data_IF_649974770953
#
_entry.id   IF_649974770953
#
_cell.length_a   1.000
_cell.length_b   1.000
_cell.length_c   1.000
_cell.angle_alpha   90.00
_cell.angle_beta   90.00
_cell.angle_gamma   90.00
#
_symmetry.space_group_name_H-M   'P 1'
#
loop_
_entity.id
_entity.type
_entity.pdbx_description
1 polymer ?
#
# COMPACT_ATOMS: atom_id res chain seq x y z
N UNK A 1 -20.28 6.78 -17.95
CA UNK A 1 -20.01 7.74 -16.65
C UNK A 1 -18.50 8.65 -17.63
N UNK A 2 -19.07 9.78 -17.72
CA UNK A 2 -17.97 10.74 -18.14
C UNK A 2 -17.03 10.90 -17.29
N UNK A 3 -15.65 10.89 -17.27
CA UNK A 3 -14.91 11.34 -16.37
C UNK A 3 -13.82 12.66 -16.45
N UNK A 4 -15.01 13.98 -15.00
CA UNK A 4 -14.64 14.95 -15.36
C UNK A 4 -13.31 15.19 -15.02
N UNK A 5 -12.52 16.55 -15.70
CA UNK A 5 -11.03 16.44 -15.37
C UNK A 5 -11.14 17.25 -14.42
N UNK A 6 -10.53 16.61 -13.04
CA UNK A 6 -10.30 17.24 -11.81
C UNK A 6 -8.60 18.64 -12.20
N UNK A 7 -8.76 19.55 -11.47
CA UNK A 7 -7.75 20.49 -11.64
C UNK A 7 -6.26 19.90 -10.83
N UNK A 8 -6.33 18.87 -9.64
CA UNK A 8 -6.00 18.42 -8.82
C UNK A 8 -4.59 17.48 -9.45
N UNK A 9 -5.36 16.49 -11.06
CA UNK A 9 -4.38 15.88 -11.63
C UNK A 9 -3.27 15.94 -12.35
N UNK A 10 -3.08 17.35 -12.44
CA UNK A 10 -2.26 18.23 -13.15
C UNK A 10 -0.72 17.62 -12.00
N UNK A 11 -1.01 17.68 -11.13
CA UNK A 11 0.32 18.04 -9.88
C UNK A 11 0.50 16.31 -9.53
N UNK A 12 -0.01 15.39 -9.95
CA UNK A 12 -0.34 13.77 -9.42
C UNK A 12 1.18 13.60 -9.26
N UNK A 13 1.96 13.59 -10.41
CA UNK A 13 3.71 13.67 -10.48
C UNK A 13 4.67 14.15 -9.25
N UNK A 14 4.52 15.61 -9.21
CA UNK A 14 5.06 16.67 -8.61
C UNK A 14 4.72 16.39 -6.84
N UNK A 15 3.47 16.01 -6.89
CA UNK A 15 2.61 15.29 -5.70
C UNK A 15 3.54 14.14 -4.97
N UNK A 16 3.28 13.39 -5.78
CA UNK A 16 4.30 11.99 -5.22
C UNK A 16 5.32 11.76 -5.31
N UNK A 17 6.62 13.20 -6.35
CA UNK A 17 7.96 13.38 -5.63
C UNK A 17 8.00 13.87 -4.55
N UNK A 18 7.63 15.19 -4.10
CA UNK A 18 7.19 15.62 -2.84
C UNK A 18 7.01 14.42 -1.78
N UNK A 19 6.41 13.76 -2.22
CA UNK A 19 5.92 12.75 -0.86
C UNK A 19 7.20 12.07 -0.58
N UNK A 20 7.57 11.01 -1.52
CA UNK A 20 8.89 10.41 -1.83
C UNK A 20 9.87 10.97 -1.14
N UNK A 21 10.43 12.29 -1.49
CA UNK A 21 11.18 13.02 -0.93
C UNK A 21 11.26 13.70 0.83
N UNK A 22 9.82 13.60 0.81
CA UNK A 22 9.93 13.46 2.57
C UNK A 22 10.32 12.43 3.51
N UNK A 23 9.58 11.32 2.88
CA UNK A 23 9.52 9.80 3.37
C UNK A 23 11.24 9.98 3.56
N UNK A 24 11.82 9.69 2.19
CA UNK A 24 13.43 9.50 2.39
C UNK A 24 14.17 10.43 3.12
N UNK A 25 13.27 11.27 3.03
CA UNK A 25 14.62 12.61 4.06
C UNK A 25 14.82 11.58 5.65
N UNK A 26 12.94 11.23 6.08
CA UNK A 26 12.94 10.40 7.46
C UNK A 26 13.75 9.26 7.50
N UNK A 27 13.30 8.45 6.60
CA UNK A 27 14.53 7.26 6.66
C UNK A 27 16.13 7.86 6.85
N UNK A 28 16.76 8.67 6.49
CA UNK A 28 17.78 9.25 5.87
C UNK A 28 18.11 9.16 7.79
N UNK A 29 16.49 10.27 8.37
CA UNK A 29 17.45 10.80 9.32
C UNK A 29 17.13 9.32 10.69
N UNK A 30 16.24 8.42 10.28
CA UNK A 30 16.21 7.28 11.12
C UNK A 30 17.84 6.78 11.43
N UNK A 31 18.40 6.34 9.75
CA UNK A 31 19.73 6.21 9.48
C UNK A 31 20.54 6.46 10.46
N UNK A 32 20.96 7.66 10.59
CA UNK A 32 21.72 8.68 10.92
C UNK A 32 21.30 8.57 12.85
N UNK A 33 20.39 8.53 13.54
CA UNK A 33 19.96 8.03 14.30
C UNK A 33 20.86 6.75 14.69
N UNK A 34 20.49 5.88 14.70
CA UNK A 34 21.03 4.51 14.62
C UNK A 34 23.00 4.24 14.31
N UNK A 35 23.33 5.19 13.47
CA UNK A 35 24.50 5.18 13.37
C UNK A 35 25.28 6.24 14.50
N UNK A 36 24.92 6.99 15.24
CA UNK A 36 24.88 7.41 16.72
C UNK A 36 25.54 6.41 17.68
N UNK A 37 26.90 5.67 17.32
CA UNK A 37 27.37 5.61 18.91
C UNK A 37 27.36 5.70 20.39
N UNK A 38 27.40 7.14 20.56
CA UNK A 38 27.37 7.88 21.22
C UNK A 38 25.67 8.07 22.01
N UNK A 39 24.52 7.89 21.08
CA UNK A 39 23.32 8.06 21.57
C UNK A 39 23.11 6.89 22.64
N UNK A 40 22.27 7.34 24.07
CA UNK A 40 21.62 6.38 25.30
C UNK A 40 20.73 5.43 24.46
N UNK A 41 21.05 4.04 25.04
CA UNK A 41 19.77 3.16 24.39
C UNK A 41 18.77 4.11 24.59
N UNK A 42 18.15 4.73 26.13
CA UNK A 42 16.64 5.48 26.15
C UNK A 42 16.69 6.56 24.96
N UNK A 43 17.25 7.02 24.65
CA UNK A 43 16.73 8.05 23.52
C UNK A 43 15.74 7.72 22.20
N UNK A 44 14.92 8.78 22.46
CA UNK A 44 13.61 8.65 21.87
C UNK A 44 13.72 10.17 20.90
N UNK A 45 13.37 9.41 19.67
CA UNK A 45 12.97 10.68 18.36
C UNK A 45 11.37 10.55 17.95
N UNK A 46 10.87 11.91 18.57
CA UNK A 46 9.90 12.07 17.84
C UNK A 46 9.50 12.66 16.63
N UNK A 47 8.66 11.83 15.51
CA UNK A 47 8.87 12.12 14.12
C UNK A 47 7.40 12.24 13.35
N UNK A 48 7.26 13.37 13.00
CA UNK A 48 6.03 13.48 12.20
C UNK A 48 6.01 12.85 10.37
N UNK A 49 5.96 12.42 10.49
CA UNK A 49 6.01 12.10 8.71
C UNK A 49 4.85 11.91 7.47
N UNK A 50 4.89 12.55 7.16
CA UNK A 50 3.73 12.78 6.41
C UNK A 50 3.69 11.62 5.51
N UNK A 51 2.46 10.57 4.99
CA UNK A 51 2.53 9.47 4.76
C UNK A 51 1.09 9.22 3.65
N UNK A 52 0.55 10.36 3.76
CA UNK A 52 -0.80 10.59 2.72
C UNK A 52 -0.65 12.20 2.38
N UNK A 53 -1.21 12.73 1.54
CA UNK A 53 -1.86 14.19 1.25
C UNK A 53 -3.31 14.70 2.20
N UNK A 54 -4.34 13.18 2.46
CA UNK A 54 -5.20 13.78 2.71
C UNK A 54 -5.28 14.12 4.27
N UNK A 55 -6.46 14.58 4.53
CA UNK A 55 -6.52 14.66 5.95
C UNK A 55 -6.23 13.71 7.13
N UNK A 56 -5.52 13.78 7.88
CA UNK A 56 -5.05 12.69 8.76
C UNK A 56 -3.90 12.29 8.33
N UNK A 57 -3.00 12.22 7.19
CA UNK A 57 -2.38 11.55 6.69
C UNK A 57 -0.69 11.68 7.42
N UNK A 58 -0.73 12.36 8.67
CA UNK A 58 0.12 12.21 9.24
C UNK A 58 0.69 11.21 10.44
N UNK A 59 1.68 10.29 9.92
CA UNK A 59 2.14 9.43 11.05
C UNK A 59 2.84 9.86 12.01
N UNK A 60 2.35 10.20 13.10
CA UNK A 60 3.34 10.60 14.53
C UNK A 60 3.77 9.30 15.19
N UNK A 61 4.97 8.84 15.09
CA UNK A 61 6.35 8.71 15.70
C UNK A 61 6.73 8.63 16.64
N UNK A 62 6.87 8.08 18.11
CA UNK A 62 8.31 7.88 18.78
C UNK A 62 9.03 6.82 18.15
N UNK A 63 10.78 6.81 17.80
CA UNK A 63 11.37 6.16 17.54
C UNK A 63 12.70 5.59 18.44
N UNK A 64 12.59 4.61 18.79
CA UNK A 64 14.02 4.27 19.38
C UNK A 64 14.42 2.92 19.03
N UNK A 65 15.95 2.69 19.59
CA UNK A 65 16.62 1.45 18.48
C UNK A 65 15.55 -0.07 18.83
N UNK A 66 14.57 -0.01 19.34
CA UNK A 66 13.59 -1.63 19.66
C UNK A 66 12.80 -1.40 18.35
N UNK A 67 12.29 -0.34 17.95
CA UNK A 67 11.02 -0.02 16.84
C UNK A 67 11.29 0.24 15.76
N UNK A 68 11.98 0.59 15.59
CA UNK A 68 13.12 1.46 14.11
C UNK A 68 12.78 0.54 13.21
N UNK A 69 12.72 -1.00 13.06
CA UNK A 69 12.83 -1.58 11.99
C UNK A 69 11.52 -1.82 11.52
N UNK A 70 10.63 -1.09 12.31
CA UNK A 70 9.08 -1.80 12.03
C UNK A 70 8.25 -0.59 10.90
N UNK A 71 9.01 0.80 11.79
CA UNK A 71 8.61 2.04 11.22
C UNK A 71 9.32 2.40 9.76
N UNK A 72 11.30 1.78 9.92
CA UNK A 72 11.62 1.80 8.15
C UNK A 72 11.23 0.69 7.39
N UNK A 73 10.26 0.03 7.64
CA UNK A 73 9.60 -1.11 6.61
C UNK A 73 8.37 -0.37 6.25
N UNK A 74 7.62 0.18 6.87
CA UNK A 74 6.76 0.83 6.69
C UNK A 74 6.76 1.64 6.00
N UNK A 75 7.96 3.15 6.38
CA UNK A 75 8.21 4.05 5.22
C UNK A 75 9.09 3.44 3.62
N UNK A 76 9.38 2.17 3.67
CA UNK A 76 10.23 1.75 2.71
C UNK A 76 9.21 1.54 1.68
N UNK A 77 7.73 1.24 1.86
CA UNK A 77 6.32 0.81 1.14
C UNK A 77 5.47 2.00 1.01
N UNK A 78 5.72 2.91 1.69
CA UNK A 78 4.94 4.35 1.56
C UNK A 78 6.33 4.54 0.35
N UNK A 79 7.26 4.81 0.55
CA UNK A 79 8.45 5.29 -0.33
C UNK A 79 8.38 4.63 -1.86
N UNK A 80 8.08 3.05 -2.01
CA UNK A 80 8.23 2.64 -3.02
C UNK A 80 6.48 2.51 -3.77
N UNK A 81 5.74 2.94 -2.96
CA UNK A 81 4.32 2.89 -3.88
C UNK A 81 4.14 4.57 -4.34
N UNK A 82 4.73 5.74 -3.65
CA UNK A 82 4.90 7.07 -3.93
C UNK A 82 5.64 7.22 -5.81
N UNK A 83 7.36 6.35 -5.19
CA UNK A 83 7.82 6.40 -6.40
C UNK A 83 7.51 5.31 -7.94
N UNK A 84 6.32 4.77 -7.62
CA UNK A 84 5.57 3.85 -8.98
C UNK A 84 4.65 4.99 -9.27
N UNK A 85 4.14 5.58 -7.99
CA UNK A 85 2.66 6.70 -8.85
C UNK A 85 3.43 7.79 -9.18
N UNK A 86 4.28 8.23 -8.65
CA UNK A 86 5.21 9.77 -9.80
C UNK A 86 5.71 8.87 -11.28
N UNK A 87 5.82 7.84 -11.22
CA UNK A 87 6.66 6.98 -12.51
C UNK A 87 5.40 6.90 -13.55
N UNK A 88 4.24 6.71 -12.96
CA UNK A 88 2.69 6.20 -13.39
C UNK A 88 2.03 7.67 -13.88
N UNK A 89 2.64 8.63 -13.30
CA UNK A 89 1.99 10.05 -13.68
C UNK A 89 2.84 10.23 -14.57
N UNK A 90 3.94 10.07 -14.67
CA UNK A 90 5.05 10.80 -15.93
C UNK A 90 4.75 10.39 -16.93
N UNK A 91 4.06 9.01 -17.19
CA UNK A 91 4.89 8.19 -18.26
C UNK A 91 3.11 7.70 -18.91
N UNK A 92 2.23 7.36 -18.46
CA UNK A 92 0.99 7.05 -18.92
C UNK A 92 0.11 8.56 -19.00
N UNK A 93 -0.25 8.51 -20.66
CA UNK A 93 -1.26 9.77 -20.95
C UNK A 93 -2.79 9.91 -20.27
N UNK A 94 -3.38 10.81 -19.96
CA UNK A 94 -4.95 10.82 -19.77
C UNK A 94 -5.48 11.89 -20.34
N UNK A 95 -5.39 13.04 -21.60
CA UNK A 95 -6.24 13.29 -22.36
C UNK A 95 -7.63 12.79 -22.64
N UNK A 96 -7.57 11.14 -23.36
CA UNK A 96 -8.96 11.16 -23.56
C UNK A 96 -9.87 9.92 -22.39
N UNK A 97 -10.69 10.16 -22.84
CA UNK A 97 -11.76 9.11 -21.54
C UNK A 97 -11.00 7.56 -21.40
N UNK A 98 -10.77 7.00 -22.71
CA UNK A 98 -9.71 5.71 -22.78
C UNK A 98 -8.19 5.73 -22.45
N UNK A 99 -7.65 6.80 -22.39
CA UNK A 99 -6.01 6.93 -21.88
C UNK A 99 -6.77 6.87 -20.08
N UNK A 100 -7.59 7.92 -19.34
CA UNK A 100 -8.23 8.12 -17.93
C UNK A 100 -8.57 6.43 -17.55
N UNK A 101 -9.48 6.02 -17.93
CA UNK A 101 -9.61 4.45 -17.67
C UNK A 101 -8.57 3.49 -17.81
N UNK A 102 -7.43 3.51 -19.05
CA UNK A 102 -6.58 2.97 -18.84
C UNK A 102 -5.54 3.55 -17.78
N UNK A 103 -5.37 4.72 -17.35
CA UNK A 103 -4.37 5.27 -16.27
C UNK A 103 -4.90 4.99 -14.47
N UNK A 104 -6.47 4.63 -14.58
CA UNK A 104 -6.81 4.04 -13.45
C UNK A 104 -6.81 2.38 -13.24
N UNK A 105 -6.75 1.53 -14.20
CA UNK A 105 -6.35 0.40 -14.38
C UNK A 105 -5.19 0.21 -13.48
N UNK A 106 -3.82 0.88 -13.84
CA UNK A 106 -2.42 1.01 -14.12
C UNK A 106 -2.29 1.23 -12.47
N UNK A 107 -3.03 2.60 -12.27
CA UNK A 107 -3.02 2.87 -10.86
C UNK A 107 -3.56 1.81 -9.82
N UNK A 108 -4.41 1.32 -9.84
CA UNK A 108 -4.85 0.04 -9.77
C UNK A 108 -3.60 -1.30 -9.34
N UNK A 109 -3.15 -1.30 -10.58
CA UNK A 109 -2.02 -2.50 -10.44
C UNK A 109 -0.44 -2.05 -9.96
N UNK A 110 -0.45 -0.79 -9.42
CA UNK A 110 0.64 -0.08 -9.04
C UNK A 110 0.13 -0.60 -7.29
N UNK A 111 -0.36 0.01 -6.66
CA UNK A 111 -1.11 -0.67 -5.42
C UNK A 111 -1.39 -2.10 -5.09
N UNK A 112 -2.13 -2.85 -6.06
CA UNK A 112 -1.90 -4.13 -5.92
C UNK A 112 -0.13 -4.98 -5.64
N UNK A 113 0.38 -3.86 -6.62
CA UNK A 113 2.06 -4.50 -6.62
C UNK A 113 2.52 -4.08 -5.26
N UNK A 114 2.70 -2.82 -4.76
CA UNK A 114 2.46 -3.12 -3.29
C UNK A 114 2.17 -3.64 -2.00
N UNK A 115 1.07 -3.81 -2.42
CA UNK A 115 -0.12 -5.05 -1.20
C UNK A 115 0.57 -6.34 -1.34
N UNK A 116 1.09 -6.99 -2.96
CA UNK A 116 1.64 -8.38 -2.79
C UNK A 116 3.19 -8.02 -2.33
N UNK A 117 3.87 -6.61 -2.74
CA UNK A 117 5.17 -6.91 -1.73
C UNK A 117 5.39 -6.76 -0.30
N UNK A 118 4.36 -6.29 0.72
CA UNK A 118 3.97 -6.01 1.39
C UNK A 118 3.66 -7.82 2.09
N UNK A 119 2.83 -8.03 1.44
CA UNK A 119 2.60 -9.22 2.00
C UNK A 119 3.46 -10.84 1.91
N UNK A 120 4.35 -10.73 0.76
CA UNK A 120 5.77 -11.13 0.21
C UNK A 120 6.55 -10.91 1.68
N UNK A 121 6.52 -9.91 1.73
CA UNK A 121 7.68 -9.05 3.00
C UNK A 121 7.13 -9.97 4.41
N UNK A 122 5.90 -10.08 4.77
CA UNK A 122 4.90 -10.18 5.81
C UNK A 122 5.43 -12.01 6.37
N UNK A 123 5.05 -12.77 4.54
CA UNK A 123 6.04 -14.01 4.86
C UNK A 123 6.91 -14.35 4.86
N UNK A 124 8.03 -13.45 4.48
CA UNK A 124 9.40 -13.90 4.81
C UNK A 124 9.48 -13.37 6.20
N UNK A 125 9.34 -12.78 7.22
CA UNK A 125 9.16 -12.41 8.79
C UNK A 125 9.11 -13.61 9.38
N UNK A 126 8.04 -14.40 8.52
CA UNK A 126 7.79 -15.91 8.95
C UNK A 126 8.99 -17.23 9.51
N UNK A 127 9.56 -16.99 8.09
CA UNK A 127 11.01 -17.58 8.22
C UNK A 127 11.95 -17.55 9.41
N UNK A 128 12.05 -18.72 9.53
CA UNK A 128 13.61 -18.86 10.89
C UNK A 128 15.00 -18.42 10.11
N UNK A 129 15.22 -17.14 10.30
CA UNK A 129 16.68 -17.32 9.79
C UNK A 129 17.67 -17.86 10.90
N UNK A 130 18.42 -18.93 10.57
CA UNK A 130 19.23 -20.00 11.38
C UNK A 130 20.34 -18.51 11.94
N UNK A 131 20.63 -18.37 12.81
CA UNK A 131 22.18 -17.15 13.79
C UNK A 131 21.13 -15.59 13.88
N UNK A 132 19.93 -15.30 13.82
CA UNK A 132 19.53 -13.88 13.89
C UNK A 132 18.51 -14.21 15.12
N UNK A 133 19.13 -13.52 16.29
CA UNK A 133 18.12 -14.01 17.77
C UNK A 133 17.51 -12.57 17.51
N UNK A 134 16.54 -12.51 16.56
CA UNK A 134 15.76 -11.32 16.63
C UNK A 134 14.96 -11.88 17.65
N UNK A 135 14.15 -11.26 18.46
CA UNK A 135 13.04 -11.13 19.39
C UNK A 135 11.56 -11.24 18.86
N UNK A 136 10.71 -12.43 18.74
CA UNK A 136 9.91 -12.57 18.50
C UNK A 136 8.87 -11.37 18.38
N UNK A 137 8.72 -10.76 19.65
CA UNK A 137 8.21 -9.50 19.51
C UNK A 137 8.37 -8.24 18.83
N UNK A 138 9.28 -7.96 18.38
CA UNK A 138 10.05 -7.57 17.76
C UNK A 138 9.81 -7.52 16.15
N UNK A 139 9.85 -8.72 15.72
CA UNK A 139 8.96 -9.30 14.34
C UNK A 139 7.53 -8.87 14.68
N UNK A 140 6.86 -8.81 15.44
CA UNK A 140 5.19 -9.14 15.67
C UNK A 140 5.06 -7.28 15.31
N UNK A 141 6.39 -6.64 15.95
CA UNK A 141 5.19 -5.10 15.56
C UNK A 141 5.87 -4.58 14.12
N UNK A 142 6.69 -5.05 13.34
CA UNK A 142 6.66 -5.21 11.95
C UNK A 142 5.59 -5.59 11.21
N UNK A 143 5.11 -7.02 11.77
CA UNK A 143 4.02 -7.53 11.11
C UNK A 143 2.75 -6.42 11.40
N UNK A 144 2.40 -5.78 12.73
CA UNK A 144 1.58 -4.71 12.85
C UNK A 144 1.37 -3.81 12.10
N UNK A 145 3.05 -2.81 11.91
CA UNK A 145 3.30 -2.02 10.96
C UNK A 145 2.87 -2.26 9.85
N UNK A 146 3.26 -3.00 9.26
CA UNK A 146 2.77 -3.83 7.40
C UNK A 146 1.46 -3.77 7.70
N UNK A 147 0.51 -4.69 8.35
CA UNK A 147 -0.91 -4.85 8.12
C UNK A 147 -1.59 -3.38 8.53
N UNK A 148 -1.00 -2.51 8.90
CA UNK A 148 -1.79 -1.08 9.32
C UNK A 148 -1.55 -0.70 7.91
N UNK A 149 0.03 -0.88 7.30
CA UNK A 149 0.08 -0.05 5.87
C UNK A 149 -0.60 -0.60 4.69
N UNK A 150 -1.28 -2.10 4.85
CA UNK A 150 -1.93 -2.41 3.63
C UNK A 150 -3.29 -1.85 4.06
N UNK A 151 -3.80 -1.25 4.99
CA UNK A 151 -5.44 -1.01 5.36
C UNK A 151 -5.10 0.59 5.01
N UNK A 152 -3.50 1.39 5.44
CA UNK A 152 -3.55 2.78 4.70
C UNK A 152 -3.65 2.53 2.68
N UNK A 153 -3.05 2.04 2.38
CA UNK A 153 -3.09 1.76 1.14
C UNK A 153 -4.56 1.40 0.44
N UNK A 154 -5.26 0.57 1.54
CA UNK A 154 -6.75 0.34 0.86
C UNK A 154 -7.39 2.10 0.92
N UNK A 155 -7.57 2.48 2.11
CA UNK A 155 -8.09 3.38 2.27
C UNK A 155 -7.13 4.69 1.58
N UNK A 156 -6.04 4.77 0.86
CA UNK A 156 -5.64 5.88 0.41
C UNK A 156 -5.47 5.78 -1.42
N UNK A 157 -6.10 4.35 -1.57
CA UNK A 157 -5.89 3.80 -3.01
C UNK A 157 -7.64 4.64 -3.82
N UNK A 158 -6.89 5.48 -4.41
CA UNK A 158 -8.14 6.36 -5.36
C UNK A 158 -8.54 7.05 -6.42
N UNK A 159 -8.89 7.01 -7.08
CA UNK A 159 -9.10 8.07 -8.69
C UNK A 159 -10.28 8.83 -8.70
N UNK A 160 -9.99 10.09 -8.67
CA UNK A 160 -11.21 11.41 -8.83
C UNK A 160 -11.80 10.40 -7.87
N UNK A 161 -11.27 11.16 -6.95
CA UNK A 161 -12.39 10.72 -5.64
C UNK A 161 -12.98 9.42 -5.37
N UNK A 162 -13.25 8.62 -6.49
CA UNK A 162 -13.61 7.37 -6.26
C UNK A 162 -12.91 6.46 -5.38
N UNK A 163 -13.09 5.67 -4.33
CA UNK A 163 -12.31 5.00 -3.66
C UNK A 163 -12.06 3.89 -4.23
N UNK A 164 -10.98 2.99 -4.70
CA UNK A 164 -11.01 1.58 -5.16
C UNK A 164 -11.36 0.72 -4.68
N UNK A 165 -10.47 0.31 -3.19
CA UNK A 165 -10.55 -1.06 -2.77
C UNK A 165 -11.39 -1.07 -1.32
N UNK A 166 -12.34 -0.16 -1.00
CA UNK A 166 -13.47 0.14 -0.35
C UNK A 166 -14.74 -1.17 -0.46
N UNK A 167 -14.38 -1.63 -1.36
CA UNK A 167 -15.77 -2.20 -1.99
C UNK A 167 -16.78 -1.79 -2.65
N UNK A 168 -16.62 -0.40 -3.02
CA UNK A 168 -17.87 0.64 -4.07
C UNK A 168 -17.37 -0.14 -4.93
N UNK A 169 -16.61 -0.58 -5.53
CA UNK A 169 -16.53 -1.44 -7.36
C UNK A 169 -16.64 -2.99 -7.07
N UNK A 170 -16.93 -3.62 -5.81
CA UNK A 170 -16.73 -4.97 -5.59
C UNK A 170 -17.82 -5.77 -6.49
N UNK A 171 -17.48 -7.03 -6.92
CA UNK A 171 -18.77 -7.79 -8.12
C UNK A 171 -20.49 -7.55 -7.48
N UNK A 172 -20.23 -7.72 -5.76
CA UNK A 172 -21.62 -8.02 -4.91
C UNK A 172 -21.59 -6.30 -4.45
N UNK A 173 -21.28 -5.03 -5.11
CA UNK A 173 -21.70 -3.53 -4.36
C UNK A 173 -23.14 -3.57 -4.77
N UNK A 174 -23.48 -2.74 -3.45
CA UNK A 174 -24.96 -2.60 -4.34
C UNK A 174 -25.05 -0.76 -4.15
N UNK A 175 -23.75 -0.10 -4.15
CA UNK A 175 -23.40 1.35 -4.09
C UNK A 175 -22.98 2.09 -5.56
N UNK A 176 -22.01 1.24 -5.82
CA UNK A 176 -21.68 2.15 -7.56
C UNK A 176 -21.28 0.42 -8.71
N UNK A 177 -20.99 0.83 -9.86
CA UNK A 177 -20.44 -0.06 -10.71
C UNK A 177 -19.56 0.87 -11.70
N UNK A 178 -18.80 0.13 -12.43
CA UNK A 178 -17.59 1.02 -12.93
C UNK A 178 -17.60 0.46 -14.54
N UNK A 179 -18.03 1.11 -15.41
CA UNK A 179 -18.01 0.67 -16.77
C UNK A 179 -17.39 1.40 -17.82
N UNK A 180 -16.57 0.85 -18.61
CA UNK A 180 -15.14 0.70 -19.58
C UNK A 180 -15.76 0.85 -20.98
N UNK A 181 -14.88 1.81 -21.98
CA UNK A 181 -15.20 1.78 -23.45
C UNK A 181 -14.44 0.52 -23.72
N UNK A 182 -14.62 -0.35 -24.40
CA UNK A 182 -13.72 -1.15 -25.23
C UNK A 182 -13.29 -0.52 -26.86
N UNK A 183 -12.34 -0.56 -27.47
CA UNK A 183 -11.67 -0.21 -28.41
C UNK A 183 -12.82 -0.11 -30.05
N UNK A 184 -13.76 -1.26 -29.42
CA UNK A 184 -14.97 -1.39 -30.57
C UNK A 184 -15.73 -0.62 -30.14
N UNK A 185 -16.04 0.54 -29.40
CA UNK A 185 -17.45 1.42 -28.43
C UNK A 185 -18.07 0.53 -27.58
N UNK A 186 -18.01 -0.92 -27.67
CA UNK A 186 -18.95 -1.53 -26.72
C UNK A 186 -18.72 -1.05 -25.34
N UNK A 187 -19.62 -1.30 -24.42
CA UNK A 187 -19.35 -0.84 -22.68
C UNK A 187 -19.02 -2.13 -22.01
N UNK A 188 -17.99 -2.74 -21.32
CA UNK A 188 -17.85 -3.70 -20.21
C UNK A 188 -17.92 -3.08 -19.28
N UNK A 189 -18.04 -3.81 -18.15
CA UNK A 189 -18.24 -3.87 -16.53
C UNK A 189 -16.93 -4.37 -16.00
N UNK A 190 -16.50 -3.37 -15.24
CA UNK A 190 -14.83 -4.13 -13.84
C UNK A 190 -15.37 -3.95 -13.07
N UNK A 191 -15.01 -4.89 -12.25
CA UNK A 191 -14.68 -5.16 -10.76
C UNK A 191 -13.49 -4.85 -10.19
N UNK A 192 -13.62 -4.15 -8.92
CA UNK A 192 -12.35 -3.46 -7.97
C UNK A 192 -13.02 -4.39 -6.84
N UNK A 193 -12.61 -5.44 -6.27
CA UNK A 193 -12.65 -5.95 -4.74
C UNK A 193 -12.10 -4.84 -3.66
N UNK A 194 -12.79 -5.49 -2.61
CA UNK A 194 -12.07 -4.71 -1.66
C UNK A 194 -10.56 -5.44 -0.83
N UNK A 195 -9.83 -4.55 -0.47
CA UNK A 195 -8.11 -4.84 -0.64
C UNK A 195 -8.04 -4.34 0.99
N UNK A 196 -8.68 -4.59 1.65
CA UNK A 196 -8.43 -3.90 3.60
C UNK A 196 -8.01 -5.39 3.54
N UNK A 197 -7.03 -5.02 5.16
CA UNK A 197 -6.42 -5.76 5.55
C UNK A 197 -6.91 -6.84 6.48
N UNK A 198 -8.61 -6.84 6.49
CA UNK A 198 -9.56 -7.84 7.10
C UNK A 198 -9.96 -8.58 5.76
N UNK A 199 -10.51 -8.18 4.73
CA UNK A 199 -10.94 -8.74 3.55
C UNK A 199 -9.51 -9.31 2.93
N UNK A 200 -7.97 -9.41 3.18
CA UNK A 200 -7.23 -9.76 2.61
C UNK A 200 -6.89 -11.16 4.29
N UNK A 201 -7.75 -11.49 5.05
CA UNK A 201 -7.66 -12.04 6.47
C UNK A 201 -6.53 -12.11 7.30
N UNK A 202 -5.60 -10.87 7.13
CA UNK A 202 -4.54 -9.83 8.08
C UNK A 202 -4.90 -9.58 9.11
N UNK A 203 -5.93 -9.82 9.33
CA UNK A 203 -6.49 -8.88 10.77
C UNK A 203 -7.43 -10.17 11.05
N UNK A 204 -7.49 -10.69 12.51
CA UNK A 204 -7.98 -11.21 13.09
C UNK A 204 -10.12 -10.61 13.11
N UNK A 205 -10.85 -11.49 13.71
CA UNK A 205 -12.38 -10.74 14.03
C UNK A 205 -12.23 -9.86 15.00
N UNK A 206 -11.09 -9.34 16.38
CA UNK A 206 -11.32 -8.44 17.07
C UNK A 206 -10.48 -6.67 16.16
N UNK A 207 -10.39 -7.19 15.10
CA UNK A 207 -9.35 -5.94 14.09
C UNK A 207 -7.89 -5.97 14.57
N UNK A 208 -7.04 -7.20 15.31
CA UNK A 208 -6.31 -7.59 15.73
C UNK A 208 -5.60 -7.65 14.56
N UNK A 209 -4.03 -7.53 14.41
CA UNK A 209 -2.91 -7.93 13.18
C UNK A 209 -3.09 -9.51 13.99
N UNK A 210 -2.61 -10.29 12.62
CA UNK A 210 -2.44 -11.97 12.54
C UNK A 210 -0.96 -12.02 13.85
N UNK A 211 -0.73 -12.58 14.28
CA UNK A 211 0.43 -12.67 15.34
C UNK A 211 1.40 -14.32 14.47
N UNK A 212 2.55 -13.73 14.28
CA UNK A 212 4.00 -14.56 14.02
C UNK A 212 3.69 -15.58 15.25
N UNK A 213 3.30 -15.85 16.09
CA UNK A 213 3.77 -16.79 17.66
C UNK A 213 3.13 -18.49 16.69
N UNK A 214 2.57 -18.69 15.92
CA UNK A 214 2.32 -19.86 15.30
C UNK A 214 2.60 -19.17 13.76
N UNK A 215 3.55 -20.14 13.50
CA UNK A 215 3.85 -19.68 11.84
C UNK A 215 3.57 -20.50 10.86
N UNK A 216 2.62 -21.40 11.10
CA UNK A 216 2.09 -22.41 10.15
C UNK A 216 0.65 -21.73 10.11
N UNK A 217 -0.03 -21.14 10.86
CA UNK A 217 -1.45 -20.31 10.85
C UNK A 217 -0.96 -18.88 9.91
N UNK A 218 0.43 -18.65 10.41
CA UNK A 218 0.30 -17.28 10.16
C UNK A 218 0.93 -17.54 7.98
N UNK A 219 1.95 -18.23 8.14
CA UNK A 219 2.11 -18.28 6.50
C UNK A 219 0.81 -18.68 5.46
N UNK A 220 0.21 -19.80 6.26
CA UNK A 220 -1.38 -20.16 5.72
C UNK A 220 -1.90 -18.64 4.99
N UNK A 221 -2.63 -18.13 6.02
CA UNK A 221 -2.73 -16.66 5.77
C UNK A 221 -2.94 -15.53 5.25
N UNK A 222 -1.39 -15.33 5.33
CA UNK A 222 -0.31 -14.85 4.38
C UNK A 222 -0.62 -14.96 2.89
N UNK A 223 -0.47 -16.20 2.93
CA UNK A 223 -0.26 -17.11 1.60
C UNK A 223 -1.75 -16.72 0.61
N UNK A 224 -2.91 -17.11 1.36
CA UNK A 224 -4.07 -16.71 0.97
C UNK A 224 -4.34 -14.97 0.20
N UNK A 225 -3.65 -14.20 1.26
CA UNK A 225 -3.46 -12.62 0.81
C UNK A 225 -2.85 -12.11 -0.35
N UNK A 226 -1.36 -13.28 -0.57
CA UNK A 226 -0.73 -13.09 -1.68
C UNK A 226 -1.30 -14.04 -2.58
N UNK A 227 -2.65 -14.99 -2.97
CA UNK A 227 -2.72 -15.55 -3.91
C UNK A 227 -4.21 -14.53 -4.45
N UNK A 228 -4.74 -14.02 -3.49
CA UNK A 228 -5.83 -13.06 -3.80
C UNK A 228 -5.30 -12.07 -4.41
N UNK A 229 -4.13 -11.23 -4.06
CA UNK A 229 -4.08 -10.20 -4.94
C UNK A 229 -3.32 -10.66 -5.93
N UNK A 230 -2.51 -11.66 -6.59
CA UNK A 230 -2.00 -12.24 -7.60
C UNK A 230 -3.87 -12.43 -8.97
N UNK A 231 -4.62 -13.02 -8.14
CA UNK A 231 -5.65 -13.41 -9.04
C UNK A 231 -5.73 -11.90 -9.56
N UNK A 232 -6.54 -10.89 -8.54
CA UNK A 232 -6.90 -9.67 -9.04
C UNK A 232 -6.00 -8.57 -9.95
N UNK A 233 -4.58 -8.76 -9.39
CA UNK A 233 -3.07 -8.16 -10.04
C UNK A 233 -4.18 -8.63 -11.71
N UNK A 234 -4.01 -10.08 -12.01
CA UNK A 234 -4.19 -11.11 -13.18
C UNK A 234 -5.22 -10.56 -13.66
N UNK A 235 -6.60 -9.87 -13.46
CA UNK A 235 -7.50 -9.33 -13.58
C UNK A 235 -7.53 -8.20 -14.29
N UNK A 236 -6.92 -7.39 -13.81
CA UNK A 236 -6.33 -5.63 -13.86
C UNK A 236 -5.71 -5.96 -14.89
N UNK A 237 -5.11 -6.79 -15.28
CA UNK A 237 -3.70 -6.70 -16.43
C UNK A 237 -4.62 -6.81 -17.50
N UNK A 238 -5.36 -8.50 -17.52
CA UNK A 238 -6.62 -8.69 -18.97
C UNK A 238 -7.07 -7.75 -19.11
N UNK A 239 -7.95 -6.36 -18.23
CA UNK A 239 -8.49 -5.60 -18.42
C UNK A 239 -7.57 -4.57 -19.59
N UNK A 240 -6.57 -4.36 -19.51
CA UNK A 240 -5.47 -3.57 -20.04
C UNK A 240 -5.40 -4.19 -21.81
N UNK A 241 -5.36 -5.48 -21.96
CA UNK A 241 -5.35 -6.06 -23.06
C UNK A 241 -6.67 -6.62 -23.84
N UNK A 242 -7.87 -6.14 -23.44
CA UNK A 242 -9.44 -5.98 -23.77
C UNK A 242 -9.50 -4.58 -24.04
#
# INVERSE_FOLDING_TARGET
MKINAHPHLIFGAKRESLLGKHILKARSTISHFLKDKNSDTTKKIEMNVLTSIRFGGILHNVIDKENYQSIDSRLKFISLTSTALERLHLTQPRGSTFQKQKFLIHQTIVYLDTLLAISEHLFALSVIEDGKKEKQSDKQKVVEELVDEVDRIASTAEFNEMSLFTGDFAKSSRTASMWFLSENGEMFQIFIPTMTSKSLGLKDFKNDAITISNPSDFQNKVKFAIDRIKEERKQMVNVLES
#
